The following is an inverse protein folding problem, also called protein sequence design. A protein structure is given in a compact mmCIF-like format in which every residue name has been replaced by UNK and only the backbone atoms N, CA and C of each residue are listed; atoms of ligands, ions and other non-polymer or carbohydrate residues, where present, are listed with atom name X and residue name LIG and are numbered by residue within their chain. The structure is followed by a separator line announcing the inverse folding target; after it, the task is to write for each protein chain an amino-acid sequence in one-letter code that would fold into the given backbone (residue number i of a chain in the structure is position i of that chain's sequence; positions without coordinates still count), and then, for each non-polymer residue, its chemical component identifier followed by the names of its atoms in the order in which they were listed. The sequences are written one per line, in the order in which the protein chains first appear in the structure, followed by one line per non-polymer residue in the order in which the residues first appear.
data_IF_389903639692
#
_entry.id   IF_389903639692
#
_cell.length_a   1.000
_cell.length_b   1.000
_cell.length_c   1.000
_cell.angle_alpha   90.00
_cell.angle_beta   90.00
_cell.angle_gamma   90.00
#
_symmetry.space_group_name_H-M   'P 1'
#
loop_
_entity.id
_entity.type
_entity.pdbx_description
1 polymer ?
#
# COMPACT_ATOMS: atom_id res chain seq x y z
N UNK A 1 76.19 50.11 -5.24
CA UNK A 1 75.75 51.27 -4.87
C UNK A 1 73.65 51.46 -3.93
N UNK A 2 74.12 52.08 -3.19
CA UNK A 2 72.78 52.22 -2.16
C UNK A 2 72.28 53.56 -2.33
N UNK A 3 71.34 53.55 -1.99
CA UNK A 3 70.82 54.56 -1.91
C UNK A 3 69.54 54.88 -1.79
N UNK A 4 68.06 54.30 -0.23
CA UNK A 4 67.72 55.15 0.27
C UNK A 4 66.34 55.77 -0.91
N UNK A 5 64.95 55.80 -0.48
CA UNK A 5 64.20 55.97 0.38
C UNK A 5 62.74 55.83 0.86
N UNK A 6 62.35 55.87 2.00
CA UNK A 6 60.96 56.44 2.36
C UNK A 6 59.69 55.26 2.44
N UNK A 7 59.32 55.23 3.55
CA UNK A 7 58.00 54.26 4.06
C UNK A 7 56.85 56.26 3.75
N UNK A 8 55.25 55.49 3.62
CA UNK A 8 54.28 55.60 4.73
C UNK A 8 53.20 55.01 4.96
N UNK A 9 52.50 54.81 5.84
CA UNK A 9 51.65 53.97 6.11
C UNK A 9 50.13 54.38 5.23
N UNK A 10 49.08 53.80 4.78
CA UNK A 10 47.49 53.99 4.67
C UNK A 10 46.98 53.13 4.95
N UNK A 11 45.54 53.17 5.86
CA UNK A 11 45.04 52.26 6.10
C UNK A 11 43.58 51.97 5.77
N UNK A 12 43.08 51.12 4.73
CA UNK A 12 41.55 50.56 4.20
C UNK A 12 41.54 49.31 4.63
N UNK A 13 40.79 48.81 5.73
CA UNK A 13 39.23 48.79 5.62
C UNK A 13 38.67 47.38 4.74
N UNK A 14 38.24 46.24 5.09
CA UNK A 14 37.95 45.09 5.14
C UNK A 14 36.74 44.94 3.83
N UNK A 15 37.03 43.78 3.53
CA UNK A 15 35.29 43.18 3.17
C UNK A 15 35.80 41.80 2.50
N UNK A 16 35.25 41.20 3.78
CA UNK A 16 35.38 39.67 3.36
C UNK A 16 33.91 39.13 2.90
N UNK A 17 33.67 39.39 1.39
CA UNK A 17 32.73 38.65 0.98
C UNK A 17 32.61 37.09 0.82
N UNK A 18 32.51 36.57 2.52
CA UNK A 18 31.57 35.54 2.99
C UNK A 18 30.08 35.68 2.36
N UNK A 19 30.12 35.23 0.86
CA UNK A 19 28.56 34.70 0.82
C UNK A 19 27.99 33.67 1.56
N UNK A 20 27.84 33.94 2.20
CA UNK A 20 26.96 33.09 2.83
C UNK A 20 25.26 33.08 2.17
N UNK A 21 25.74 32.23 1.12
CA UNK A 21 24.36 31.77 0.76
C UNK A 21 23.44 31.53 1.58
N UNK A 22 22.69 32.45 2.08
CA UNK A 22 21.26 31.96 2.47
C UNK A 22 20.80 31.76 1.48
N UNK A 23 20.20 30.24 1.06
CA UNK A 23 19.77 29.11 0.38
C UNK A 23 17.97 29.86 0.92
N UNK A 24 17.55 31.45 0.35
CA UNK A 24 16.04 31.38 0.54
C UNK A 24 15.39 30.00 -0.04
N UNK A 25 14.92 29.52 0.96
CA UNK A 25 14.34 28.49 0.55
C UNK A 25 12.90 29.09 -0.10
N UNK A 26 12.55 28.79 -1.46
CA UNK A 26 10.84 29.55 -1.93
C UNK A 26 9.97 28.82 -0.99
N UNK A 27 9.21 29.90 -0.98
CA UNK A 27 7.46 29.47 0.12
C UNK A 27 7.25 27.76 -0.62
N UNK A 28 7.77 28.08 -1.91
CA UNK A 28 7.20 26.97 -2.53
C UNK A 28 7.86 25.23 -2.53
N UNK A 29 9.02 25.59 -1.84
CA UNK A 29 10.38 24.66 -1.34
C UNK A 29 9.64 23.71 0.29
N UNK A 30 9.28 25.05 0.51
CA UNK A 30 8.94 24.62 2.02
C UNK A 30 7.40 24.12 2.11
N UNK A 31 6.61 24.11 1.45
CA UNK A 31 5.66 23.62 1.20
C UNK A 31 5.45 21.92 0.07
N UNK A 32 6.40 21.76 -0.41
CA UNK A 32 6.79 20.51 -1.04
C UNK A 32 7.62 19.53 -0.29
N UNK A 33 8.92 20.11 0.41
CA UNK A 33 9.32 19.59 1.51
C UNK A 33 8.46 18.61 2.33
N UNK A 34 7.64 19.21 3.18
CA UNK A 34 6.76 19.07 3.80
C UNK A 34 5.50 18.00 3.58
N UNK A 35 5.10 18.09 2.31
CA UNK A 35 4.25 16.91 1.49
C UNK A 35 5.05 15.59 1.83
N UNK A 36 6.11 15.80 1.42
CA UNK A 36 7.40 14.67 1.18
C UNK A 36 7.29 13.80 2.72
N UNK A 37 7.39 15.11 3.81
CA UNK A 37 8.09 14.52 4.70
C UNK A 37 6.29 14.35 5.72
N UNK A 38 5.10 14.40 5.11
CA UNK A 38 4.20 13.91 5.21
C UNK A 38 3.98 12.77 4.62
N UNK A 39 4.77 11.99 3.80
CA UNK A 39 3.80 10.94 2.57
C UNK A 39 5.23 10.01 3.51
N UNK A 40 6.63 10.43 3.39
CA UNK A 40 7.33 9.42 4.16
C UNK A 40 7.25 8.80 5.73
N UNK A 41 6.54 9.94 6.06
CA UNK A 41 6.36 9.28 7.69
C UNK A 41 5.21 8.47 7.88
N UNK A 42 4.59 8.07 7.14
CA UNK A 42 3.45 7.13 6.88
C UNK A 42 4.03 5.83 6.67
N UNK A 43 3.97 5.03 8.44
CA UNK A 43 4.42 4.10 8.11
C UNK A 43 3.65 3.23 7.46
N UNK A 44 4.11 1.97 6.67
CA UNK A 44 3.30 0.85 6.40
C UNK A 44 2.96 -0.34 7.29
N UNK A 45 2.24 0.32 8.20
CA UNK A 45 1.39 -0.39 9.35
C UNK A 45 0.52 -1.29 8.32
N UNK A 46 0.74 -2.73 8.08
CA UNK A 46 -0.36 -3.67 7.55
C UNK A 46 -1.41 -3.59 8.64
N UNK A 47 -2.31 -2.74 7.78
CA UNK A 47 -3.13 -1.99 8.90
C UNK A 47 -4.31 -3.13 9.88
N UNK A 48 -3.43 -2.31 11.44
CA UNK A 48 -3.85 -3.20 12.50
C UNK A 48 -5.68 -3.09 12.55
N UNK A 49 -6.07 -2.37 11.65
CA UNK A 49 -7.41 -1.72 11.58
C UNK A 49 -8.41 -2.84 11.00
N UNK A 50 -9.52 -2.93 11.92
CA UNK A 50 -9.84 -4.40 12.24
C UNK A 50 -10.56 -4.37 10.94
N UNK A 51 -11.22 -3.21 10.04
CA UNK A 51 -12.26 -3.30 9.37
C UNK A 51 -10.95 -2.46 7.99
N UNK A 52 -10.54 -3.21 7.83
CA UNK A 52 -9.69 -2.59 6.51
C UNK A 52 -9.68 -2.68 5.27
N UNK A 53 -11.28 -3.74 5.22
CA UNK A 53 -11.36 -3.83 3.71
C UNK A 53 -12.96 -3.70 3.49
N UNK A 54 -13.59 -3.10 4.74
CA UNK A 54 -15.20 -2.29 4.75
C UNK A 54 -14.88 -1.26 3.07
N UNK A 55 -16.31 -1.35 3.14
CA UNK A 55 -16.56 -0.19 2.31
C UNK A 55 -15.99 0.95 2.83
N UNK A 56 -16.90 1.52 4.26
CA UNK A 56 -16.24 2.94 4.85
C UNK A 56 -14.68 2.99 4.90
N UNK A 57 -13.75 2.36 5.15
CA UNK A 57 -12.77 2.20 4.67
C UNK A 57 -11.86 2.53 3.72
N UNK A 58 -12.61 2.07 2.54
CA UNK A 58 -11.81 1.99 1.03
C UNK A 58 -12.55 3.29 1.04
N UNK A 59 -14.02 3.59 0.94
CA UNK A 59 -14.15 5.17 0.74
C UNK A 59 -13.16 6.35 1.58
N UNK A 60 -12.89 5.96 2.95
CA UNK A 60 -12.19 7.18 3.58
C UNK A 60 -10.86 6.89 3.26
N UNK A 61 -10.26 6.58 2.96
CA UNK A 61 -9.11 6.15 2.21
C UNK A 61 -8.74 6.75 0.99
N UNK A 62 -10.02 6.44 0.09
CA UNK A 62 -9.78 7.35 -1.08
C UNK A 62 -9.83 8.68 -1.06
N UNK A 63 -10.75 9.25 -0.14
CA UNK A 63 -11.15 10.42 0.35
C UNK A 63 -9.57 11.28 0.83
N UNK A 64 -8.92 10.50 1.76
CA UNK A 64 -7.33 10.64 1.86
C UNK A 64 -6.28 10.95 0.86
N UNK A 65 -6.35 9.92 -0.53
CA UNK A 65 -5.72 9.99 -1.54
C UNK A 65 -5.75 11.16 -2.14
N UNK A 66 -6.89 11.37 -3.12
CA UNK A 66 -7.30 12.64 -3.57
C UNK A 66 -7.43 13.92 -2.97
N UNK A 67 -7.30 14.33 -1.30
CA UNK A 67 -6.66 15.26 -0.74
C UNK A 67 -5.07 15.92 -0.99
N UNK A 68 -4.48 14.31 -0.73
CA UNK A 68 -3.24 14.22 -1.00
C UNK A 68 -2.78 14.32 -2.61
N UNK A 69 -3.07 13.89 -3.50
CA UNK A 69 -3.13 14.19 -4.55
C UNK A 69 -3.45 15.79 -5.32
N UNK A 70 -4.58 16.25 -4.41
CA UNK A 70 -4.79 17.91 -5.01
C UNK A 70 -3.47 18.65 -4.14
N UNK A 71 -3.46 18.22 -3.08
CA UNK A 71 -2.09 19.13 -2.46
C UNK A 71 -0.56 18.87 -2.99
N UNK A 72 -0.43 17.85 -4.01
CA UNK A 72 0.87 17.28 -4.79
C UNK A 72 0.73 18.45 -6.00
N UNK A 73 -0.43 18.48 -6.70
CA UNK A 73 -1.02 18.90 -7.72
C UNK A 73 -1.19 20.29 -7.46
N UNK A 74 -0.42 21.47 -6.91
CA UNK A 74 -0.97 22.30 -6.27
C UNK A 74 0.71 22.79 -6.34
N UNK A 75 1.49 21.63 -6.13
CA UNK A 75 3.37 22.66 -6.46
C UNK A 75 2.93 22.66 -7.94
N UNK A 76 3.64 23.72 -8.35
CA UNK A 76 4.36 23.86 -9.16
C UNK A 76 5.54 23.60 -9.82
N UNK A 77 4.81 22.38 -10.63
CA UNK A 77 6.30 21.13 -11.12
C UNK A 77 7.62 22.03 -11.67
N UNK A 78 7.29 22.93 -12.46
CA UNK A 78 8.61 23.74 -13.08
C UNK A 78 9.68 24.07 -12.34
N UNK A 79 9.18 24.50 -10.96
CA UNK A 79 9.72 25.39 -9.75
C UNK A 79 10.70 24.44 -9.37
N UNK A 80 10.12 23.23 -9.19
CA UNK A 80 10.99 22.22 -8.12
C UNK A 80 12.26 21.70 -9.24
N UNK A 81 13.10 21.53 -7.96
CA UNK A 81 14.68 20.98 -8.43
C UNK A 81 14.73 19.58 -9.58
N UNK A 82 15.62 19.41 -9.88
CA UNK A 82 15.67 18.10 -10.39
C UNK A 82 15.48 16.65 -9.70
N UNK A 83 15.68 16.82 -8.49
CA UNK A 83 15.63 15.74 -7.17
C UNK A 83 14.17 15.89 -7.07
N UNK A 84 13.59 17.13 -6.55
CA UNK A 84 12.06 17.21 -6.25
C UNK A 84 11.07 16.89 -6.78
N UNK A 85 11.27 16.83 -8.45
CA UNK A 85 10.68 16.52 -9.75
C UNK A 85 10.62 15.00 -9.69
N UNK A 86 11.77 14.28 -9.14
CA UNK A 86 11.91 12.74 -9.33
C UNK A 86 10.54 12.49 -7.73
N UNK A 87 11.00 13.13 -6.81
CA UNK A 87 10.05 13.43 -5.48
C UNK A 87 8.67 12.68 -6.29
N UNK A 88 8.30 14.21 -6.33
CA UNK A 88 7.03 14.68 -6.64
C UNK A 88 6.40 13.45 -7.49
N UNK A 89 7.09 13.43 -8.89
CA UNK A 89 6.53 11.92 -9.86
C UNK A 89 6.34 10.87 -9.25
N UNK A 90 7.41 10.40 -8.13
CA UNK A 90 7.14 9.07 -7.33
C UNK A 90 6.12 9.56 -6.45
N UNK A 91 5.68 10.15 -6.01
CA UNK A 91 4.69 10.14 -4.89
C UNK A 91 3.69 10.08 -5.56
N UNK A 92 3.30 10.84 -7.13
CA UNK A 92 1.69 10.90 -7.41
C UNK A 92 1.90 9.80 -8.12
N UNK A 93 2.62 8.44 -8.84
CA UNK A 93 2.45 7.46 -9.12
C UNK A 93 2.16 6.40 -7.95
N UNK A 94 2.31 6.46 -6.64
CA UNK A 94 1.63 5.51 -5.88
C UNK A 94 0.32 6.16 -5.24
N UNK A 95 0.24 7.60 -5.24
CA UNK A 95 -0.97 7.84 -5.09
C UNK A 95 -2.17 7.81 -6.11
N UNK A 96 -1.48 7.87 -7.46
CA UNK A 96 -2.90 7.68 -8.15
C UNK A 96 -3.13 6.09 -8.73
N UNK A 97 -1.90 5.03 -7.97
CA UNK A 97 -2.01 3.69 -8.16
C UNK A 97 -3.02 3.71 -7.34
N UNK A 98 -3.03 4.69 -6.29
CA UNK A 98 -4.10 4.08 -4.95
C UNK A 98 -5.47 4.53 -5.22
N UNK A 99 -5.38 5.66 -6.01
CA UNK A 99 -6.83 6.37 -6.70
C UNK A 99 -7.30 5.36 -7.35
N UNK A 100 -6.92 4.71 -8.56
CA UNK A 100 -7.33 3.88 -9.50
C UNK A 100 -7.41 2.84 -9.11
N UNK A 101 -6.92 2.03 -7.70
CA UNK A 101 -7.49 1.08 -7.21
C UNK A 101 -8.92 0.99 -6.61
N UNK A 102 -9.01 1.90 -5.89
CA UNK A 102 -10.05 2.13 -4.75
C UNK A 102 -10.90 2.96 -5.49
N UNK A 103 -11.46 3.64 -6.63
CA UNK A 103 -12.46 4.00 -7.46
C UNK A 103 -12.24 3.50 -8.98
N UNK A 104 -11.39 3.22 -9.80
CA UNK A 104 -11.45 3.00 -10.91
C UNK A 104 -11.75 1.33 -10.97
N UNK A 105 -10.66 0.38 -10.42
CA UNK A 105 -10.84 -1.03 -10.93
C UNK A 105 -11.54 -1.71 -9.47
N UNK A 106 -12.24 -1.37 -8.95
CA UNK A 106 -12.67 -1.98 -7.40
C UNK A 106 -12.63 -2.83 -7.22
N UNK A 107 -11.73 -3.58 -7.19
CA UNK A 107 -11.44 -4.93 -7.26
C UNK A 107 -11.89 -5.74 -5.93
N UNK A 108 -12.14 -4.98 -4.50
CA UNK A 108 -12.76 -5.58 -3.72
C UNK A 108 -14.38 -5.72 -3.90
N UNK A 109 -14.98 -4.91 -4.99
CA UNK A 109 -16.51 -6.06 -5.11
C UNK A 109 -16.64 -6.84 -6.15
N UNK A 110 -15.44 -7.57 -6.46
CA UNK A 110 -15.49 -8.32 -7.79
C UNK A 110 -14.53 -9.70 -7.22
N UNK A 111 -13.55 -9.55 -6.48
CA UNK A 111 -12.55 -10.32 -6.25
C UNK A 111 -12.13 -10.58 -5.21
N UNK A 112 -12.72 -12.52 -4.72
CA UNK A 112 -13.05 -12.63 -3.68
C UNK A 112 -11.40 -12.69 -2.93
N UNK A 113 -10.11 -12.95 -3.55
CA UNK A 113 -8.93 -13.27 -3.14
C UNK A 113 -8.84 -12.04 -2.62
N UNK A 114 -9.00 -10.92 -2.58
CA UNK A 114 -8.86 -9.39 -2.46
C UNK A 114 -8.90 -9.61 -0.37
N UNK A 115 -10.36 -10.68 -0.26
CA UNK A 115 -10.48 -10.84 1.40
C UNK A 115 -9.52 -12.11 2.06
N UNK A 116 -8.78 -12.32 0.98
CA UNK A 116 -7.79 -13.96 1.78
C UNK A 116 -6.61 -13.82 1.99
N UNK A 117 -6.06 -12.51 2.87
CA UNK A 117 -4.97 -11.97 2.65
C UNK A 117 -3.96 -13.10 3.50
N UNK A 118 -4.42 -14.34 3.89
CA UNK A 118 -3.45 -15.46 4.80
C UNK A 118 -1.88 -15.99 4.86
N UNK A 119 -1.67 -15.18 3.59
CA UNK A 119 -0.14 -16.10 3.15
C UNK A 119 0.97 -15.30 4.37
N UNK A 120 0.31 -14.05 5.37
CA UNK A 120 0.98 -13.53 6.21
C UNK A 120 1.01 -14.49 7.12
N UNK A 121 0.10 -14.97 7.58
CA UNK A 121 -0.19 -16.06 8.89
C UNK A 121 1.02 -17.17 8.73
N UNK A 122 0.89 -17.77 7.19
CA UNK A 122 2.05 -19.56 7.38
C UNK A 122 3.19 -18.56 7.46
N UNK A 123 3.63 -17.44 6.67
CA UNK A 123 5.15 -16.56 6.96
C UNK A 123 5.40 -16.26 8.26
N UNK A 124 5.05 -15.66 8.62
CA UNK A 124 5.29 -14.89 10.04
C UNK A 124 5.40 -16.52 11.21
N UNK A 125 4.56 -17.10 11.01
CA UNK A 125 4.47 -18.51 12.14
C UNK A 125 5.77 -19.43 12.01
N UNK A 126 5.77 -19.71 10.14
CA UNK A 126 6.69 -20.25 10.02
C UNK A 126 8.35 -19.75 9.94
N UNK A 127 8.34 -18.55 10.16
CA UNK A 127 9.51 -17.18 10.12
C UNK A 127 10.77 -17.32 10.87
N UNK A 128 11.42 -16.85 10.95
CA UNK A 128 12.67 -16.71 11.83
C UNK A 128 12.33 -15.78 13.39
N UNK A 129 11.41 -15.50 13.57
CA UNK A 129 10.56 -14.35 14.55
C UNK A 129 10.67 -15.05 15.60
N UNK A 130 10.66 -14.88 16.87
CA UNK A 130 10.49 -15.05 18.04
C UNK A 130 9.25 -15.83 18.53
N UNK A 131 8.71 -16.71 19.28
CA UNK A 131 7.64 -17.24 19.88
C UNK A 131 6.69 -15.91 20.05
N UNK A 132 7.05 -15.09 21.13
CA UNK A 132 6.22 -14.78 21.71
C UNK A 132 6.09 -13.12 20.48
N UNK A 133 6.60 -12.80 19.86
CA UNK A 133 6.38 -12.07 18.30
C UNK A 133 5.42 -12.62 17.26
N UNK A 134 5.36 -13.64 17.24
CA UNK A 134 4.64 -14.79 16.60
C UNK A 134 3.19 -14.97 17.11
N UNK A 135 3.35 -15.21 18.39
CA UNK A 135 2.03 -14.89 19.89
C UNK A 135 0.94 -13.56 19.55
N UNK A 136 2.07 -12.74 19.40
CA UNK A 136 1.48 -11.34 19.22
C UNK A 136 1.16 -10.88 18.29
N UNK A 137 1.73 -11.11 17.32
CA UNK A 137 1.25 -11.11 15.67
C UNK A 137 -0.22 -12.31 15.56
N UNK A 138 -0.13 -13.15 15.59
CA UNK A 138 -1.63 -13.71 15.92
C UNK A 138 -2.52 -13.62 16.82
N UNK A 139 -1.93 -13.16 17.60
CA UNK A 139 -3.41 -12.03 18.05
C UNK A 139 -4.07 -11.13 17.78
N UNK A 140 -2.84 -10.10 17.34
CA UNK A 140 -3.29 -8.91 16.61
C UNK A 140 -4.24 -9.19 15.25
N UNK A 141 -3.66 -10.07 14.69
CA UNK A 141 -4.26 -10.55 13.10
C UNK A 141 -5.28 -11.14 12.78
N UNK A 142 -5.28 -12.58 13.22
CA UNK A 142 -6.41 -13.27 13.23
C UNK A 142 -7.75 -12.41 13.12
N UNK A 143 -7.90 -11.18 14.45
CA UNK A 143 -9.32 -10.56 14.53
C UNK A 143 -9.57 -10.24 13.13
N UNK A 144 -8.90 -9.35 12.57
CA UNK A 144 -8.74 -8.67 11.33
C UNK A 144 -9.39 -9.89 10.09
N UNK A 145 -8.24 -10.73 9.64
CA UNK A 145 -8.80 -11.75 8.81
C UNK A 145 -10.34 -12.27 9.18
N UNK A 146 -10.52 -12.30 10.35
CA UNK A 146 -12.17 -12.72 10.54
C UNK A 146 -13.13 -11.67 10.06
N UNK A 147 -12.45 -10.14 10.15
CA UNK A 147 -13.72 -9.31 9.46
C UNK A 147 -13.30 -8.87 7.69
N UNK A 148 -12.50 -8.90 7.58
CA UNK A 148 -12.26 -9.39 5.75
C UNK A 148 -12.73 -9.94 5.25
N UNK A 149 -12.90 -11.42 5.78
CA UNK A 149 -13.98 -12.56 5.20
C UNK A 149 -15.57 -11.91 5.31
N UNK A 150 -16.13 -11.60 6.15
CA UNK A 150 -17.19 -11.05 6.88
C UNK A 150 -17.88 -9.74 6.09
N UNK A 151 -16.71 -9.16 5.57
CA UNK A 151 -16.96 -7.49 4.32
C UNK A 151 -16.91 -8.62 2.66
N UNK A 152 -15.91 -8.96 2.50
CA UNK A 152 -16.30 -9.63 1.47
C UNK A 152 -17.47 -10.55 1.03
N UNK A 153 -17.82 -11.48 1.82
CA UNK A 153 -19.78 -11.91 2.04
C UNK A 153 -20.77 -10.67 1.79
N UNK A 154 -20.11 -9.55 1.77
CA UNK A 154 -21.29 -8.68 2.08
C UNK A 154 -21.44 -7.91 0.77
N UNK A 155 -19.51 -7.38 0.54
CA UNK A 155 -19.35 -6.70 -0.55
C UNK A 155 -18.92 -6.71 -1.99
N UNK A 156 -18.83 -8.66 -2.26
CA UNK A 156 -18.99 -9.00 -3.84
C UNK A 156 -20.05 -9.12 -3.95
N UNK A 157 -20.17 -7.60 -5.27
CA UNK A 157 -21.71 -7.75 -5.92
C UNK A 157 -21.51 -7.82 -7.44
N UNK A 158 -20.50 -8.35 -7.75
CA UNK A 158 -20.18 -8.36 -9.12
C UNK A 158 -19.04 -9.84 -9.28
N UNK A 159 -19.86 -10.64 -10.71
CA UNK A 159 -19.43 -11.95 -10.87
C UNK A 159 -18.47 -11.97 -12.03
N UNK A 160 -17.06 -12.27 -11.64
CA UNK A 160 -15.89 -12.16 -12.79
C UNK A 160 -15.15 -14.23 -12.72
N UNK A 161 -16.16 -14.65 -13.90
CA UNK A 161 -15.95 -16.16 -14.00
C UNK A 161 -14.37 -16.89 -13.41
N UNK A 162 -13.66 -16.00 -13.67
CA UNK A 162 -12.41 -16.71 -13.66
C UNK A 162 -11.39 -15.83 -11.86
N UNK A 163 -11.67 -14.57 -11.32
CA UNK A 163 -11.76 -14.52 -9.84
C UNK A 163 -12.50 -15.48 -9.43
N UNK A 164 -13.64 -15.24 -9.44
CA UNK A 164 -14.54 -16.72 -8.48
C UNK A 164 -13.88 -18.24 -8.34
N UNK A 165 -13.61 -19.04 -9.43
CA UNK A 165 -12.60 -19.99 -9.75
C UNK A 165 -11.19 -19.73 -9.06
N UNK A 166 -10.55 -18.76 -9.22
CA UNK A 166 -9.61 -18.91 -8.04
C UNK A 166 -9.87 -18.07 -7.07
N UNK A 167 -10.80 -17.66 -6.41
CA UNK A 167 -11.11 -17.29 -5.24
C UNK A 167 -11.51 -18.31 -4.65
N UNK A 168 -12.43 -19.35 -4.95
CA UNK A 168 -12.94 -20.80 -4.22
C UNK A 168 -12.19 -21.62 -4.47
N UNK A 169 -11.30 -21.89 -4.73
CA UNK A 169 -10.17 -22.72 -5.36
C UNK A 169 -9.31 -22.11 -3.99
N UNK A 170 -9.13 -21.08 -3.70
CA UNK A 170 -7.74 -20.47 -2.49
C UNK A 170 -9.14 -20.83 -0.85
N UNK A 171 -10.20 -20.26 -1.06
CA UNK A 171 -11.53 -20.67 0.01
C UNK A 171 -10.84 -21.64 0.73
N UNK A 172 -11.32 -22.69 -0.43
CA UNK A 172 -11.63 -24.76 0.05
C UNK A 172 -10.60 -24.90 0.61
N UNK A 173 -9.13 -24.55 0.02
CA UNK A 173 -8.18 -25.28 0.57
C UNK A 173 -7.09 -24.60 1.38
N UNK A 174 -7.86 -23.33 2.70
CA UNK A 174 -7.32 -22.44 3.28
C UNK A 174 -7.77 -22.78 5.22
N UNK A 175 -8.83 -24.18 4.81
CA UNK A 175 -8.72 -24.92 6.76
C UNK A 175 -7.34 -24.81 7.02
N UNK A 176 -6.77 -25.55 6.40
CA UNK A 176 -5.01 -25.69 6.64
C UNK A 176 -4.28 -25.02 7.46
N UNK A 177 -4.53 -23.64 7.10
CA UNK A 177 -3.55 -22.81 8.18
C UNK A 177 -4.18 -22.40 9.04
N UNK A 178 -5.58 -22.40 9.57
CA UNK A 178 -6.32 -22.09 10.69
C UNK A 178 -6.54 -23.35 11.61
N UNK A 179 -6.64 -25.07 11.40
CA UNK A 179 -6.52 -25.88 12.00
C UNK A 179 -5.08 -26.68 12.19
N UNK A 180 -4.58 -27.12 11.15
CA UNK A 180 -3.14 -27.64 11.22
C UNK A 180 -2.17 -27.01 11.39
N UNK A 181 -1.80 -25.94 10.74
CA UNK A 181 -0.37 -24.57 11.02
C UNK A 181 -0.61 -24.20 12.08
N UNK A 182 -0.99 -23.16 12.63
CA UNK A 182 -1.21 -22.77 13.53
C UNK A 182 -0.97 -24.02 14.65
N UNK A 183 -1.61 -25.01 14.98
CA UNK A 183 -1.71 -26.03 15.97
C UNK A 183 -0.22 -26.42 15.70
N UNK A 184 0.65 -26.64 14.69
CA UNK A 184 1.78 -27.43 14.66
C UNK A 184 3.05 -26.07 15.58
N UNK A 185 2.21 -24.82 15.29
CA UNK A 185 2.88 -24.09 15.78
C UNK A 185 3.03 -23.82 17.13
N UNK A 186 1.66 -23.62 17.91
CA UNK A 186 2.00 -24.22 19.17
C UNK A 186 2.51 -25.62 20.22
N UNK A 187 2.90 -26.32 19.05
CA UNK A 187 3.24 -27.48 19.43
C UNK A 187 5.27 -27.50 19.23
N UNK A 188 5.32 -26.77 18.36
CA UNK A 188 6.81 -26.28 18.68
C UNK A 188 7.30 -24.38 19.39
N UNK A 189 6.28 -23.83 19.54
CA UNK A 189 6.52 -22.98 20.41
C UNK A 189 6.59 -23.50 22.27
N UNK A 190 7.64 -23.07 22.74
CA UNK A 190 8.24 -23.36 24.31
C UNK A 190 7.38 -22.46 25.52
N UNK A 191 7.37 -21.24 24.72
CA UNK A 191 6.67 -19.63 25.44
C UNK A 191 5.25 -19.88 25.64
N UNK A 192 4.09 -20.65 24.76
CA UNK A 192 3.17 -20.15 24.83
C UNK A 192 2.13 -20.67 26.11
N UNK A 193 1.70 -19.78 26.66
CA UNK A 193 0.81 -20.09 27.76
C UNK A 193 -0.90 -20.88 27.51
N UNK A 194 -1.11 -21.70 28.01
CA UNK A 194 -2.45 -22.29 28.21
C UNK A 194 -3.75 -21.77 27.34
N UNK A 195 -3.88 -20.07 28.15
CA UNK A 195 -4.44 -19.03 27.52
C UNK A 195 -4.33 -18.52 26.68
N UNK A 196 -3.15 -18.14 26.18
CA UNK A 196 -2.70 -17.88 24.56
C UNK A 196 -3.16 -18.68 24.07
N UNK A 197 -3.13 -19.81 23.88
CA UNK A 197 -3.26 -21.26 22.90
C UNK A 197 -4.65 -20.76 22.97
N UNK A 198 -5.70 -21.34 24.01
CA UNK A 198 -7.05 -20.90 23.95
C UNK A 198 -7.97 -20.20 23.33
N UNK A 199 -7.51 -18.78 23.53
CA UNK A 199 -7.48 -17.65 22.80
C UNK A 199 -7.55 -17.77 21.30
N UNK A 200 -6.06 -17.75 20.44
CA UNK A 200 -5.83 -18.48 19.56
C UNK A 200 -6.43 -19.43 18.45
N UNK A 201 -7.12 -20.24 19.56
CA UNK A 201 -7.39 -21.24 19.03
C UNK A 201 -9.21 -20.62 18.84
N UNK A 202 -9.59 -20.49 19.47
CA UNK A 202 -10.93 -19.62 20.00
C UNK A 202 -11.48 -18.90 18.46
N UNK A 203 -10.63 -17.81 18.11
CA UNK A 203 -10.87 -17.05 16.83
C UNK A 203 -10.44 -17.98 15.91
N UNK A 204 -9.44 -18.77 15.58
CA UNK A 204 -9.52 -19.75 13.83
C UNK A 204 -10.40 -20.27 14.09
N UNK A 205 -10.89 -21.09 15.10
CA UNK A 205 -12.21 -21.97 14.96
C UNK A 205 -13.45 -20.82 14.19
N UNK A 206 -13.57 -19.32 14.91
CA UNK A 206 -14.68 -18.36 14.31
C UNK A 206 -14.30 -18.35 13.15
N UNK A 207 -12.98 -17.67 12.62
CA UNK A 207 -12.54 -17.81 11.55
C UNK A 207 -13.11 -19.09 10.14
N UNK A 208 -12.83 -19.87 10.88
CA UNK A 208 -12.78 -21.10 10.18
C UNK A 208 -14.48 -21.24 9.91
N UNK A 209 -15.24 -20.79 10.43
CA UNK A 209 -16.74 -20.92 10.63
C UNK A 209 -17.21 -19.71 9.32
N UNK A 210 -16.38 -18.93 9.19
CA UNK A 210 -16.47 -17.74 8.43
C UNK A 210 -15.99 -17.97 6.90
N UNK A 211 -14.84 -18.42 7.16
CA UNK A 211 -14.63 -19.16 5.98
C UNK A 211 -15.57 -20.03 5.43
N UNK A 212 -16.29 -21.06 5.85
CA UNK A 212 -17.04 -21.55 4.95
C UNK A 212 -18.60 -21.16 4.66
N UNK A 213 -18.64 -20.22 5.53
CA UNK A 213 -19.99 -18.51 5.00
C UNK A 213 -19.36 -18.35 4.03
N UNK A 214 -18.01 -17.64 3.66
CA UNK A 214 -17.36 -17.11 2.44
C UNK A 214 -17.25 -18.02 1.02
N UNK A 215 -16.72 -18.99 1.31
CA UNK A 215 -16.94 -20.02 0.87
C UNK A 215 -18.09 -20.64 0.06
N UNK A 216 -19.10 -20.69 1.11
CA UNK A 216 -20.47 -21.18 0.20
C UNK A 216 -21.22 -20.20 -0.50
N UNK A 217 -20.37 -18.30 -0.02
CA UNK A 217 -21.20 -17.07 -0.69
C UNK A 217 -20.16 -17.17 -2.25
N UNK A 218 -19.03 -17.50 -2.32
CA UNK A 218 -18.28 -17.89 -3.62
C UNK A 218 -19.11 -19.10 -4.79
N UNK A 219 -19.25 -19.59 -3.96
CA UNK A 219 -19.83 -21.01 -5.26
C UNK A 219 -21.12 -20.88 -5.48
N UNK A 220 -21.76 -20.37 -4.30
CA UNK A 220 -23.47 -20.49 -4.85
C UNK A 220 -24.22 -19.21 -4.74
N UNK A 221 -23.81 -18.18 -4.55
CA UNK A 221 -24.56 -17.00 -4.10
C UNK A 221 -23.55 -15.77 -5.18
N UNK A 222 -22.39 -15.43 -5.44
CA UNK A 222 -21.78 -14.77 -6.46
C UNK A 222 -21.84 -15.02 -7.35
N UNK A 223 -22.14 -16.40 -8.19
CA UNK A 223 -22.15 -16.82 -9.64
C UNK A 223 -23.54 -16.07 -10.52
N UNK A 224 -24.42 -15.66 -9.30
CA UNK A 224 -25.66 -15.34 -9.56
C UNK A 224 -26.04 -13.99 -9.58
N UNK A 225 -24.97 -13.10 -9.43
CA UNK A 225 -24.47 -11.58 -8.93
C UNK A 225 -24.14 -11.04 -10.87
N UNK A 226 -24.23 -9.70 -10.57
CA UNK A 226 -24.00 -9.31 -12.12
C UNK A 226 -22.66 -9.67 -12.93
N UNK A 227 -22.36 -10.29 -13.96
CA UNK A 227 -21.64 -10.36 -14.82
C UNK A 227 -20.64 -9.74 -15.14
N UNK A 228 -19.42 -9.66 -14.59
CA UNK A 228 -18.48 -8.33 -14.80
C UNK A 228 -17.12 -9.14 -15.57
N UNK A 229 -16.46 -8.29 -16.18
CA UNK A 229 -15.01 -8.85 -16.90
C UNK A 229 -13.95 -8.13 -16.09
N UNK A 230 -13.00 -9.66 -16.44
CA UNK A 230 -11.42 -8.99 -15.54
C UNK A 230 -10.76 -7.82 -16.25
N UNK A 231 -11.29 -6.95 -16.88
CA UNK A 231 -10.76 -5.89 -17.60
C UNK A 231 -11.17 -4.55 -17.58
N UNK A 232 -10.46 -3.85 -17.34
CA UNK A 232 -10.19 -1.84 -16.38
C UNK A 232 -10.42 -1.28 -17.10
N UNK A 233 -10.75 -1.34 -18.74
CA UNK A 233 -11.02 -0.51 -19.42
C UNK A 233 -9.93 0.44 -19.90
N UNK A 234 -10.10 1.06 -21.03
CA UNK A 234 -8.78 1.83 -21.91
C UNK A 234 -8.47 3.10 -21.18
N UNK A 235 -9.57 3.88 -20.46
CA UNK A 235 -8.99 4.64 -19.81
C UNK A 235 -8.52 4.80 -18.76
N UNK A 236 -8.59 3.54 -17.89
CA UNK A 236 -7.83 3.22 -16.55
C UNK A 236 -6.58 2.64 -16.61
N UNK A 237 -6.44 1.96 -18.08
CA UNK A 237 -5.35 1.31 -18.04
C UNK A 237 -4.19 2.68 -18.68
N UNK A 238 -5.21 3.48 -19.61
CA UNK A 238 -3.85 4.24 -19.96
C UNK A 238 -3.46 5.37 -18.99
N UNK A 239 -4.61 5.59 -18.10
CA UNK A 239 -4.28 6.51 -16.68
C UNK A 239 -3.15 5.53 -16.03
N UNK A 240 -3.53 4.37 -15.77
CA UNK A 240 -2.37 3.59 -15.15
C UNK A 240 -1.02 3.86 -15.93
N UNK A 241 -0.95 3.28 -17.04
CA UNK A 241 0.44 3.38 -17.81
C UNK A 241 1.25 4.90 -17.35
N UNK A 242 0.44 5.89 -17.72
CA UNK A 242 0.84 7.21 -17.54
C UNK A 242 1.59 7.51 -16.54
N UNK A 243 0.61 7.11 -15.17
CA UNK A 243 0.89 8.08 -14.28
C UNK A 243 1.14 6.79 -12.76
N UNK A 244 1.21 6.03 -12.54
CA UNK A 244 1.37 5.02 -11.96
C UNK A 244 2.71 4.44 -12.73
N UNK A 245 2.81 4.11 -14.01
CA UNK A 245 4.06 3.49 -14.41
C UNK A 245 5.08 4.62 -14.88
N UNK A 246 4.45 5.58 -15.15
CA UNK A 246 5.47 6.73 -15.57
C UNK A 246 6.00 6.41 -17.03
N UNK A 247 5.16 5.98 -18.07
CA UNK A 247 5.59 5.43 -19.39
C UNK A 247 4.76 6.45 -20.29
N UNK A 248 5.51 6.44 -21.05
CA UNK A 248 5.05 7.82 -22.25
C UNK A 248 4.40 7.20 -22.92
N UNK A 249 3.81 5.67 -23.54
CA UNK A 249 3.12 5.04 -23.91
C UNK A 249 1.40 4.66 -23.43
N UNK A 250 0.95 5.17 -24.51
CA UNK A 250 -0.54 4.21 -24.70
C UNK A 250 -0.82 2.91 -24.47
N UNK A 251 -1.85 2.57 -24.33
CA UNK A 251 -2.37 0.78 -24.60
C UNK A 251 -1.53 0.52 -26.53
N UNK A 252 -2.35 1.71 -27.58
CA UNK A 252 -1.75 1.45 -28.88
C UNK A 252 -0.08 1.46 -29.27
N UNK A 253 0.56 2.30 -28.41
CA UNK A 253 1.23 2.68 -28.65
C UNK A 253 2.77 1.65 -28.01
N UNK A 254 2.05 1.24 -27.35
CA UNK A 254 2.57 0.39 -25.60
C UNK A 254 2.53 -1.27 -26.61
N UNK A 255 0.92 -1.55 -27.41
CA UNK A 255 1.45 -2.90 -28.34
C UNK A 255 2.20 -2.53 -29.14
N UNK A 256 2.35 -1.66 -30.14
CA UNK A 256 2.68 -1.46 -31.64
C UNK A 256 4.48 -2.11 -30.86
N UNK A 257 5.12 -1.02 -30.05
CA UNK A 257 6.06 -1.14 -29.39
C UNK A 257 6.90 -2.74 -28.93
N UNK A 258 5.66 -3.70 -28.25
CA UNK A 258 5.49 -5.18 -28.02
C UNK A 258 5.61 -5.71 -29.55
N UNK A 259 5.53 -5.47 -30.33
CA UNK A 259 4.86 -6.85 -31.11
C UNK A 259 6.14 -6.59 -32.18
N UNK A 260 7.22 -5.51 -32.42
CA UNK A 260 8.59 -5.21 -32.83
C UNK A 260 9.36 -5.80 -32.37
N UNK A 261 9.71 -6.12 -30.87
CA UNK A 261 10.44 -6.64 -30.36
C UNK A 261 10.11 -7.95 -30.59
#
# INVERSE_FOLDING_TARGET
MQIFNQNKSIFFLTCFLILSGCINESKTDRDFNKIVESFTSKKNNFSKTRNRLSEEYIFSELSVVKNELNKLRSVIYEDLSNEEKVDYKFIESLLVGKEIRYEDIQSWKRDPRDYMNFRQISSTINGAKTCKDKITFLTEYLPIIQEDLKSGSKQLVEYVPRFQELGLYMAKNSNVIFDEEINKFFESCSSITQDEKNQIKSISSQIINELKIFTNYIENILPNREESTFSIGKSTYNKMLKYQFLLEYDDETLWEFGWQE
#
